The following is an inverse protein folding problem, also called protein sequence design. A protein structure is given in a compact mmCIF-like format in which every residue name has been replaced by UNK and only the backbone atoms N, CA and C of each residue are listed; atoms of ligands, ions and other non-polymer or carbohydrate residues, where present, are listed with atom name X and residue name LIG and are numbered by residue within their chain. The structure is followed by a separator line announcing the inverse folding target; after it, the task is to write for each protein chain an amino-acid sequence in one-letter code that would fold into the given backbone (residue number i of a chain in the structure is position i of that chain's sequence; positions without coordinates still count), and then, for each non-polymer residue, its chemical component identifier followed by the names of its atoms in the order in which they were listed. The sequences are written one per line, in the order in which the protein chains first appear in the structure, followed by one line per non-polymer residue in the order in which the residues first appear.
data_IF_116178234062
#
_entry.id   IF_116178234062
#
_cell.length_a   1.000
_cell.length_b   1.000
_cell.length_c   1.000
_cell.angle_alpha   90.00
_cell.angle_beta   90.00
_cell.angle_gamma   90.00
#
_symmetry.space_group_name_H-M   'P 1'
#
loop_
_entity.id
_entity.type
_entity.pdbx_description
1 polymer ?
#
# COMPACT_ATOMS: atom_id res chain seq x y z
N UNK A 1 -21.49 15.60 -14.28
CA UNK A 1 -21.33 14.01 -13.68
C UNK A 1 -20.66 14.25 -12.84
N UNK A 2 -21.62 13.10 -11.68
CA UNK A 2 -20.25 12.89 -10.58
C UNK A 2 -19.05 12.01 -10.68
N UNK A 3 -18.10 11.84 -10.09
CA UNK A 3 -17.37 11.05 -10.33
C UNK A 3 -17.97 9.87 -9.66
N UNK A 4 -17.79 8.67 -9.87
CA UNK A 4 -18.00 7.37 -9.36
C UNK A 4 -17.07 6.79 -8.71
N UNK A 5 -16.33 7.18 -7.31
CA UNK A 5 -15.35 6.07 -7.16
C UNK A 5 -15.40 4.24 -6.76
N UNK A 6 -15.08 3.63 -7.31
CA UNK A 6 -15.38 2.14 -7.40
C UNK A 6 -14.49 1.70 -6.40
N UNK A 7 -13.43 2.04 -5.63
CA UNK A 7 -12.63 1.27 -5.02
C UNK A 7 -12.47 1.66 -3.57
N UNK A 8 -12.37 3.02 -3.87
CA UNK A 8 -12.30 3.80 -2.19
C UNK A 8 -13.16 5.22 -2.37
N UNK A 9 -13.98 5.80 -1.12
CA UNK A 9 -14.83 6.95 -1.38
C UNK A 9 -14.48 8.33 -1.59
N UNK A 10 -14.68 9.33 -2.68
CA UNK A 10 -14.18 10.28 -2.86
C UNK A 10 -13.58 11.21 -1.50
N UNK A 11 -14.24 11.19 -0.17
CA UNK A 11 -13.69 11.61 0.89
C UNK A 11 -12.73 11.09 1.42
N UNK A 12 -12.36 9.53 1.58
CA UNK A 12 -11.52 8.91 2.03
C UNK A 12 -10.07 9.26 1.12
N UNK A 13 -10.36 9.07 -0.15
CA UNK A 13 -9.19 8.90 -0.84
C UNK A 13 -8.58 10.86 -1.22
N UNK A 14 -9.61 11.86 -1.16
CA UNK A 14 -9.05 13.37 -0.63
C UNK A 14 -8.10 13.81 0.72
N UNK A 15 -9.33 12.68 1.64
CA UNK A 15 -7.90 12.54 2.72
C UNK A 15 -6.78 12.43 2.67
N UNK A 16 -6.53 11.09 2.28
CA UNK A 16 -5.29 10.13 1.97
C UNK A 16 -4.53 11.35 1.35
N UNK A 17 -4.78 11.75 -0.08
CA UNK A 17 -4.11 12.71 -1.02
C UNK A 17 -3.35 14.14 -0.03
N UNK A 18 -4.61 14.62 0.91
CA UNK A 18 -3.96 15.79 2.06
C UNK A 18 -3.24 14.84 2.70
N UNK A 19 -2.98 14.22 3.26
CA UNK A 19 -2.07 13.35 4.29
C UNK A 19 -0.58 12.91 3.01
N UNK A 20 -0.72 12.90 2.07
CA UNK A 20 0.33 12.44 1.56
C UNK A 20 0.87 13.52 0.90
N UNK A 21 -0.01 14.40 0.74
CA UNK A 21 0.67 15.79 0.25
C UNK A 21 1.51 16.83 1.12
N UNK A 22 0.37 16.59 2.62
CA UNK A 22 1.07 17.22 3.93
C UNK A 22 3.40 17.04 4.22
N UNK A 23 2.79 15.14 4.05
CA UNK A 23 3.82 14.82 4.60
C UNK A 23 5.14 14.95 3.87
N UNK A 24 4.86 15.16 2.69
CA UNK A 24 6.34 15.07 1.23
C UNK A 24 6.43 16.87 1.06
N UNK A 25 5.41 17.91 1.62
CA UNK A 25 5.84 19.22 1.96
C UNK A 25 6.45 19.87 2.86
N UNK A 26 5.26 20.71 3.40
CA UNK A 26 5.44 21.69 4.81
C UNK A 26 6.19 20.46 6.05
N UNK A 27 5.02 19.40 6.26
CA UNK A 27 5.81 18.56 7.49
C UNK A 27 7.08 18.23 6.96
N UNK A 28 7.45 18.24 6.40
CA UNK A 28 8.81 17.48 5.99
C UNK A 28 9.59 18.40 6.07
N UNK A 29 9.58 19.50 5.61
CA UNK A 29 10.73 20.76 6.19
C UNK A 29 10.49 21.28 7.52
N UNK A 30 9.72 21.13 8.23
CA UNK A 30 9.10 21.72 9.50
C UNK A 30 10.42 20.41 10.47
N UNK A 31 9.85 19.27 10.14
CA UNK A 31 10.70 18.13 10.82
C UNK A 31 12.01 18.17 10.40
N UNK A 32 12.61 18.56 9.56
CA UNK A 32 13.98 18.51 9.12
C UNK A 32 14.53 19.84 9.98
N UNK A 33 14.27 20.78 9.80
CA UNK A 33 14.25 22.21 10.56
C UNK A 33 14.36 22.19 12.20
N UNK A 34 13.09 21.39 12.62
CA UNK A 34 13.39 20.91 13.97
C UNK A 34 14.54 20.56 14.28
N UNK A 35 15.06 19.26 13.96
CA UNK A 35 16.17 18.59 14.14
C UNK A 35 17.48 19.13 13.66
N UNK A 36 17.36 20.04 12.93
CA UNK A 36 18.78 20.84 12.68
C UNK A 36 19.41 20.16 11.52
N UNK A 37 18.77 19.40 10.40
CA UNK A 37 18.77 18.78 9.54
C UNK A 37 19.12 19.28 8.05
N UNK A 38 20.20 19.86 7.52
CA UNK A 38 20.10 20.10 6.10
C UNK A 38 19.61 19.62 5.50
N UNK A 39 18.24 19.74 4.83
CA UNK A 39 17.69 19.00 3.72
C UNK A 39 18.35 18.96 2.58
N UNK A 40 19.56 19.21 2.23
CA UNK A 40 20.70 19.02 0.83
C UNK A 40 21.25 17.54 1.49
N UNK A 41 21.45 17.30 2.51
CA UNK A 41 22.46 16.38 2.99
C UNK A 41 21.87 14.94 3.98
N UNK A 42 20.50 15.04 3.79
CA UNK A 42 19.59 14.18 4.30
C UNK A 42 19.63 12.82 3.89
N UNK A 43 20.22 12.05 4.78
CA UNK A 43 19.99 10.44 3.74
C UNK A 43 18.44 10.06 4.68
N UNK A 44 18.32 10.68 5.50
CA UNK A 44 17.25 9.90 6.69
C UNK A 44 15.88 10.46 5.91
N UNK A 45 16.08 11.07 4.92
CA UNK A 45 14.72 12.23 4.59
C UNK A 45 13.47 11.29 3.81
N UNK A 46 13.68 10.53 3.23
CA UNK A 46 13.17 9.37 2.64
C UNK A 46 12.37 8.91 3.83
N UNK A 47 13.47 8.87 4.64
CA UNK A 47 12.54 7.91 6.03
C UNK A 47 11.71 8.59 6.76
N UNK A 48 11.50 10.14 7.10
CA UNK A 48 11.28 10.98 7.42
C UNK A 48 9.77 11.17 6.75
N UNK A 49 9.57 10.99 5.43
CA UNK A 49 8.65 11.24 4.75
C UNK A 49 7.68 9.90 5.12
N UNK A 50 7.94 8.59 5.24
CA UNK A 50 7.07 7.63 5.63
C UNK A 50 6.85 7.58 6.53
N UNK A 51 7.03 7.96 8.18
CA UNK A 51 7.01 7.82 9.33
C UNK A 51 6.18 9.45 8.99
N UNK A 52 5.91 10.38 8.64
CA UNK A 52 5.10 11.61 8.70
C UNK A 52 3.75 10.85 8.19
N UNK A 53 3.90 10.09 7.15
CA UNK A 53 2.74 9.71 6.37
C UNK A 53 1.74 8.88 6.77
N UNK A 54 2.46 7.76 7.62
CA UNK A 54 2.43 6.72 7.97
C UNK A 54 1.39 6.90 10.07
N UNK A 55 2.24 8.33 10.43
CA UNK A 55 2.00 8.98 11.41
C UNK A 55 0.38 9.47 11.43
N UNK A 56 0.35 10.37 10.03
CA UNK A 56 -1.09 11.02 9.57
C UNK A 56 -1.81 10.19 9.27
N UNK A 57 -1.78 8.92 8.70
CA UNK A 57 -3.31 7.60 8.23
C UNK A 57 -3.24 7.42 9.69
N UNK A 58 -2.44 6.57 10.77
CA UNK A 58 -3.26 6.54 12.02
C UNK A 58 -3.23 7.32 12.87
N UNK A 59 -3.35 8.86 12.81
CA UNK A 59 -4.09 9.74 13.57
C UNK A 59 -5.44 10.15 12.77
N UNK A 60 -5.77 10.14 11.63
CA UNK A 60 -6.86 10.61 10.61
C UNK A 60 -7.51 8.95 10.59
N UNK A 61 -7.25 7.82 10.18
CA UNK A 61 -8.30 6.86 10.41
C UNK A 61 -8.30 6.04 11.70
N UNK A 62 -8.81 6.96 12.59
CA UNK A 62 -8.29 5.65 13.96
C UNK A 62 -9.88 5.18 14.12
N UNK A 63 -11.44 5.36 13.44
CA UNK A 63 -12.06 4.86 13.40
C UNK A 63 -13.46 5.69 11.88
N UNK A 64 -13.97 5.21 11.65
CA UNK A 64 -14.79 5.13 10.70
C UNK A 64 -14.74 3.61 9.82
N UNK A 65 -15.37 3.81 8.36
CA UNK A 65 -15.23 3.15 7.52
C UNK A 65 -13.66 2.95 6.72
N UNK A 66 -12.84 3.86 6.55
CA UNK A 66 -11.53 3.67 6.45
C UNK A 66 -10.89 3.83 7.57
N UNK A 67 -9.77 2.89 7.69
CA UNK A 67 -8.83 2.60 9.21
C UNK A 67 -7.42 2.32 8.61
N UNK A 68 -6.56 2.74 8.84
CA UNK A 68 -5.12 3.03 9.29
C UNK A 68 -4.42 2.09 10.42
N UNK A 69 -3.86 1.44 10.22
CA UNK A 69 -2.64 1.07 11.97
C UNK A 69 -1.56 0.13 11.33
N UNK A 70 -0.47 0.61 11.89
CA UNK A 70 0.24 -0.56 11.98
C UNK A 70 0.46 -1.63 11.90
N UNK A 71 1.37 -2.24 11.13
CA UNK A 71 1.60 -3.61 10.88
C UNK A 71 3.17 -3.82 10.46
N UNK A 72 3.75 -5.41 11.14
CA UNK A 72 5.45 -5.25 11.03
C UNK A 72 5.35 -6.07 9.85
N UNK A 73 6.88 -6.00 9.28
CA UNK A 73 6.83 -6.44 7.83
C UNK A 73 8.96 -6.05 8.25
N UNK A 74 8.67 -8.04 8.83
CA UNK A 74 10.54 -7.60 9.38
C UNK A 74 10.84 -6.55 10.27
N UNK A 75 11.39 -5.91 9.66
CA UNK A 75 12.49 -4.84 10.57
C UNK A 75 11.80 -3.70 10.25
N UNK A 76 10.49 -3.71 9.32
CA UNK A 76 10.00 -2.59 9.00
C UNK A 76 8.61 -2.18 9.39
N UNK A 77 8.21 -1.56 9.49
CA UNK A 77 6.80 -1.05 10.12
C UNK A 77 6.15 -0.51 8.43
N UNK A 78 4.98 -0.83 8.37
CA UNK A 78 4.47 -0.69 7.20
C UNK A 78 2.53 -0.18 7.70
N UNK A 79 1.94 0.84 6.85
CA UNK A 79 0.40 1.03 7.63
C UNK A 79 -0.07 0.75 6.19
N UNK A 80 -1.37 0.03 6.18
CA UNK A 80 -2.00 -0.56 5.17
C UNK A 80 -3.08 0.53 5.44
N UNK A 81 -4.53 0.85 4.84
CA UNK A 81 -5.24 1.42 5.20
C UNK A 81 -6.33 0.27 4.62
N UNK A 82 -7.54 0.32 5.22
CA UNK A 82 -8.62 -0.69 5.55
C UNK A 82 -10.16 0.01 5.07
N UNK A 83 -10.57 -0.24 3.86
CA UNK A 83 -11.74 0.67 3.70
C UNK A 83 -13.02 -0.37 3.50
N UNK A 84 -13.91 -0.39 5.09
CA UNK A 84 -14.76 -1.29 4.99
C UNK A 84 -16.18 -1.38 4.45
N UNK A 85 -16.51 -0.42 3.87
CA UNK A 85 -17.34 0.41 2.68
C UNK A 85 -17.10 -0.45 1.51
N UNK A 86 -15.92 -0.59 0.99
CA UNK A 86 -15.67 -0.96 -0.39
C UNK A 86 -15.31 -2.42 -0.08
N UNK A 87 -14.84 -3.13 1.24
CA UNK A 87 -13.93 -4.29 1.14
C UNK A 87 -12.73 -4.32 0.87
N UNK A 88 -11.79 -3.13 0.82
CA UNK A 88 -11.10 -3.00 0.38
C UNK A 88 -9.74 -2.72 1.42
N UNK A 89 -8.56 -3.67 1.11
CA UNK A 89 -7.78 -3.15 1.73
C UNK A 89 -6.70 -2.92 0.35
N UNK A 90 -5.41 -1.59 1.05
CA UNK A 90 -4.91 -0.83 0.61
C UNK A 90 -3.48 -0.40 1.23
N UNK A 91 -2.14 -0.64 -0.03
CA UNK A 91 -0.53 -0.16 0.11
C UNK A 91 -0.50 0.97 -0.54
N UNK A 92 0.24 1.99 0.07
CA UNK A 92 0.18 3.09 -0.57
C UNK A 92 2.04 2.63 -1.09
N UNK A 93 2.41 3.38 -2.60
CA UNK A 93 4.06 3.24 -2.76
C UNK A 93 4.34 3.93 -3.81
N UNK A 94 5.44 4.35 -3.79
CA UNK A 94 5.91 5.04 -5.25
C UNK A 94 5.31 4.58 -5.96
N UNK A 95 5.33 4.95 -7.50
CA UNK A 95 5.17 3.88 -8.69
C UNK A 95 6.33 3.40 -9.32
N UNK A 96 7.56 4.00 -9.11
CA UNK A 96 9.14 3.96 -9.61
C UNK A 96 9.05 2.42 -8.99
N UNK A 97 8.82 2.63 -7.18
CA UNK A 97 9.20 1.60 -6.65
C UNK A 97 8.41 0.04 -7.25
N UNK A 98 6.99 0.37 -7.26
CA UNK A 98 5.95 -0.66 -8.17
C UNK A 98 6.42 -1.36 -8.99
N UNK A 99 6.91 -0.60 -10.05
CA UNK A 99 7.45 -1.23 -11.25
C UNK A 99 8.72 -2.00 -11.07
N UNK A 100 9.62 -1.55 -10.15
CA UNK A 100 10.59 -1.85 -9.94
C UNK A 100 10.64 -3.57 -8.90
N UNK A 101 9.51 -3.66 -8.40
CA UNK A 101 8.53 -5.21 -8.05
C UNK A 101 8.20 -5.87 -8.56
N UNK A 102 7.68 -4.88 -9.75
CA UNK A 102 7.02 -5.94 -10.77
C UNK A 102 8.05 -6.92 -11.94
N UNK A 103 9.00 -5.81 -12.12
CA UNK A 103 10.37 -6.26 -12.87
C UNK A 103 10.84 -7.49 -12.17
N UNK A 104 11.09 -7.06 -10.38
CA UNK A 104 11.86 -8.64 -9.55
C UNK A 104 11.34 -9.28 -8.97
N UNK A 105 9.52 -9.74 -9.81
CA UNK A 105 8.33 -10.64 -9.50
C UNK A 105 9.35 -11.88 -9.79
N UNK A 106 9.63 -13.36 -9.09
CA UNK A 106 9.98 -14.61 -9.75
C UNK A 106 11.63 -14.68 -8.95
N UNK A 107 12.53 -13.37 -8.98
CA UNK A 107 13.60 -13.68 -8.98
C UNK A 107 14.20 -12.84 -7.10
N UNK A 108 13.00 -12.75 -6.36
CA UNK A 108 12.99 -12.43 -5.01
C UNK A 108 13.11 -13.77 -4.35
N UNK A 109 14.00 -14.18 -3.51
CA UNK A 109 14.03 -15.08 -2.60
C UNK A 109 12.86 -14.96 -1.38
N UNK A 110 12.30 -14.07 -1.40
CA UNK A 110 11.08 -14.11 -0.62
C UNK A 110 9.85 -13.39 -1.02
N UNK A 111 8.88 -13.49 -0.63
CA UNK A 111 7.54 -13.02 -1.06
C UNK A 111 7.53 -11.63 -0.62
N UNK A 112 7.04 -10.69 -1.46
CA UNK A 112 6.84 -9.70 -1.27
C UNK A 112 4.80 -9.61 -0.34
N UNK A 113 5.39 -8.64 0.30
CA UNK A 113 3.28 -8.31 1.10
C UNK A 113 2.28 -7.90 -0.23
N UNK A 114 2.86 -7.60 -1.15
CA UNK A 114 2.18 -7.04 -2.31
C UNK A 114 1.79 -8.51 -3.03
N UNK A 115 2.64 -8.83 -3.24
CA UNK A 115 2.54 -10.22 -4.23
C UNK A 115 1.36 -11.52 -3.23
N UNK A 116 1.93 -11.39 -1.99
CA UNK A 116 1.14 -12.29 -0.76
C UNK A 116 0.05 -11.40 -0.87
N UNK A 117 -0.29 -10.30 -0.68
CA UNK A 117 -1.80 -9.65 -0.97
C UNK A 117 -2.47 -9.76 -2.21
N UNK A 118 -2.18 -9.89 -3.47
CA UNK A 118 -2.53 -10.21 -4.68
C UNK A 118 -3.05 -11.74 -5.08
N UNK A 119 -2.44 -12.41 -4.14
CA UNK A 119 -2.79 -13.91 -4.26
C UNK A 119 -4.08 -14.20 -3.48
N UNK A 120 -3.54 -13.61 -2.35
CA UNK A 120 -5.17 -13.96 -1.57
C UNK A 120 -5.98 -13.22 -1.94
N UNK A 121 -5.99 -12.17 -2.09
CA UNK A 121 -7.55 -10.72 -2.60
C UNK A 121 -7.70 -11.11 -4.07
N UNK A 122 -6.82 -11.23 -4.81
CA UNK A 122 -7.43 -10.94 -6.26
C UNK A 122 -7.11 -11.86 -6.88
N UNK A 123 -6.77 -13.11 -6.44
CA UNK A 123 -6.37 -14.43 -7.41
C UNK A 123 -7.19 -14.97 -8.36
N UNK A 124 -8.46 -14.51 -8.68
CA UNK A 124 -9.79 -15.01 -9.48
C UNK A 124 -9.95 -13.55 -10.90
N UNK A 125 -8.39 -12.49 -10.44
CA UNK A 125 -8.55 -11.63 -11.57
C UNK A 125 -7.46 -12.09 -12.18
N UNK A 126 -6.82 -12.77 -11.99
CA UNK A 126 -5.97 -13.28 -13.01
C UNK A 126 -6.35 -13.93 -14.13
N UNK A 127 -5.54 -13.43 -15.35
CA UNK A 127 -6.35 -14.63 -16.59
C UNK A 127 -5.84 -15.79 -16.07
N UNK A 128 -6.63 -16.53 -16.32
CA UNK A 128 -6.27 -18.34 -15.96
C UNK A 128 -4.86 -18.80 -16.43
N UNK A 129 -4.03 -18.14 -16.39
CA UNK A 129 -2.77 -18.60 -15.96
C UNK A 129 -2.71 -20.39 -15.68
N UNK A 130 -2.44 -20.67 -17.28
CA UNK A 130 -2.59 -22.41 -17.44
C UNK A 130 -2.14 -23.01 -15.49
N UNK A 131 -3.20 -23.85 -15.47
CA UNK A 131 -2.89 -24.89 -13.80
C UNK A 131 -1.67 -25.04 -14.32
N UNK A 132 -0.27 -24.92 -13.51
CA UNK A 132 0.85 -25.00 -13.06
C UNK A 132 0.49 -25.83 -11.89
N UNK A 133 -0.59 -26.91 -12.55
CA UNK A 133 -0.48 -27.82 -11.16
C UNK A 133 0.86 -28.64 -11.06
N UNK A 134 1.85 -28.03 -9.97
CA UNK A 134 2.55 -28.85 -9.50
C UNK A 134 3.34 -27.81 -7.91
N UNK A 135 3.61 -29.44 -7.06
CA UNK A 135 3.96 -29.63 -5.78
C UNK A 135 4.67 -28.50 -5.34
N UNK A 136 5.11 -27.12 -5.73
CA UNK A 136 5.88 -26.41 -4.84
C UNK A 136 5.09 -24.82 -4.65
N UNK A 137 3.53 -25.13 -4.88
CA UNK A 137 2.87 -24.72 -4.10
C UNK A 137 2.57 -24.66 -2.75
N UNK A 138 2.30 -25.45 -2.24
CA UNK A 138 2.39 -25.78 -0.39
C UNK A 138 2.81 -24.91 -0.06
N UNK A 139 4.59 -24.65 -0.38
CA UNK A 139 5.43 -23.83 0.50
C UNK A 139 5.02 -22.43 0.42
N UNK A 140 4.46 -22.12 -0.51
CA UNK A 140 3.82 -20.95 -1.29
C UNK A 140 3.03 -20.46 -0.60
N UNK A 141 1.88 -21.22 -0.83
CA UNK A 141 0.32 -20.65 0.35
C UNK A 141 0.80 -20.57 1.30
N UNK A 142 1.96 -21.22 2.20
CA UNK A 142 2.10 -21.42 3.39
C UNK A 142 2.67 -19.83 3.70
N UNK A 143 3.68 -19.30 2.83
CA UNK A 143 4.64 -18.42 2.85
C UNK A 143 3.30 -16.81 2.44
N UNK A 144 2.25 -16.93 1.47
CA UNK A 144 1.09 -16.11 1.50
C UNK A 144 0.49 -15.90 2.85
N UNK A 145 0.06 -17.17 3.19
CA UNK A 145 -0.73 -17.19 4.21
C UNK A 145 -0.64 -16.52 5.38
N UNK A 146 1.19 -16.80 5.73
CA UNK A 146 1.77 -16.42 7.06
C UNK A 146 1.94 -14.84 6.84
N UNK A 147 2.29 -14.16 5.68
CA UNK A 147 2.30 -13.09 5.41
C UNK A 147 1.07 -12.19 5.73
N UNK A 148 0.26 -12.41 5.24
CA UNK A 148 -1.31 -12.00 5.28
C UNK A 148 -1.87 -11.76 6.97
N UNK A 149 -2.05 -13.34 7.15
CA UNK A 149 -2.65 -13.22 8.24
C UNK A 149 -1.60 -12.37 9.29
N UNK A 150 -0.43 -12.49 9.59
CA UNK A 150 0.57 -11.79 10.12
C UNK A 150 0.03 -10.22 10.13
N UNK A 151 0.40 -9.60 8.74
CA UNK A 151 -0.07 -8.29 8.47
C UNK A 151 -1.89 -8.00 9.31
N UNK A 152 -2.60 -8.76 9.03
CA UNK A 152 -3.90 -8.55 9.81
C UNK A 152 -4.33 -8.98 10.79
N UNK A 153 -3.80 -9.89 11.50
CA UNK A 153 -3.64 -9.63 12.80
C UNK A 153 -2.54 -8.49 13.92
N UNK A 154 -1.93 -7.68 13.47
CA UNK A 154 -1.12 -6.43 13.51
C UNK A 154 -2.39 -5.77 14.04
N UNK A 155 -2.90 -5.23 12.65
CA UNK A 155 -4.30 -4.23 12.00
C UNK A 155 -5.45 -4.81 12.66
N UNK A 156 -5.83 -6.08 13.76
CA UNK A 156 -7.25 -6.62 14.67
C UNK A 156 -7.79 -6.14 13.62
N UNK A 157 -7.93 -6.89 12.20
CA UNK A 157 -8.21 -7.01 10.79
C UNK A 157 -8.63 -8.37 10.65
N UNK A 158 -10.24 -8.48 10.72
CA UNK A 158 -10.78 -10.11 10.33
C UNK A 158 -10.26 -10.39 8.81
N UNK A 159 -9.86 -11.30 8.54
CA UNK A 159 -9.89 -11.64 6.70
C UNK A 159 -11.24 -11.50 5.87
N UNK A 160 -11.97 -12.08 6.73
CA UNK A 160 -13.40 -12.04 5.96
C UNK A 160 -13.85 -10.53 5.77
N UNK A 161 -13.47 -9.70 6.54
CA UNK A 161 -13.96 -8.11 6.14
C UNK A 161 -13.16 -7.68 4.48
N UNK A 162 -12.44 -8.04 4.17
CA UNK A 162 -11.40 -7.96 3.12
C UNK A 162 -11.53 -8.95 1.92
N UNK A 163 -12.18 -8.39 0.87
CA UNK A 163 -12.67 -8.87 -0.48
C UNK A 163 -11.31 -8.67 -1.33
N UNK A 164 -11.15 -7.50 -1.54
CA UNK A 164 -10.16 -6.95 -2.76
C UNK A 164 -8.95 -6.48 -1.80
N UNK A 165 -7.85 -6.04 -3.11
CA UNK A 165 -6.90 -5.93 -2.58
C UNK A 165 -6.67 -4.98 -3.80
N UNK A 166 -6.03 -3.33 -3.29
CA UNK A 166 -5.42 -2.14 -4.49
C UNK A 166 -4.34 -1.71 -4.03
N UNK A 167 -3.58 -1.25 -5.02
CA UNK A 167 -2.34 -0.06 -4.45
C UNK A 167 -2.52 1.31 -4.84
N UNK A 168 -2.03 2.06 -4.11
CA UNK A 168 -2.12 3.41 -4.00
C UNK A 168 -0.97 4.09 -4.75
N UNK A 169 -0.78 4.04 -5.58
CA UNK A 169 0.44 4.39 -6.46
C UNK A 169 0.40 5.71 -6.92
N UNK A 170 1.49 6.92 -6.28
CA UNK A 170 1.95 8.42 -6.34
C UNK A 170 3.36 8.28 -7.32
N UNK A 171 3.09 9.78 -7.48
CA UNK A 171 4.59 10.15 -7.97
C UNK A 171 4.33 11.63 -6.80
N UNK A 172 5.84 12.22 -7.13
CA UNK A 172 6.20 13.15 -6.72
C UNK A 172 7.54 13.60 -7.15
N UNK A 173 7.67 14.71 -7.12
CA UNK A 173 8.33 16.03 -7.73
C UNK A 173 8.60 16.89 -6.67
N UNK A 174 9.97 17.36 -6.70
CA UNK A 174 10.18 18.67 -5.55
C UNK A 174 9.53 18.80 -4.32
N UNK A 175 9.44 17.42 -3.42
CA UNK A 175 8.40 17.31 -2.65
C UNK A 175 6.66 17.71 -2.61
N UNK A 176 6.53 17.89 -4.06
CA UNK A 176 4.90 17.94 -4.11
C UNK A 176 4.79 17.02 -4.86
N UNK A 177 3.53 16.19 -4.51
CA UNK A 177 2.63 15.18 -5.12
C UNK A 177 2.18 15.55 -6.47
N UNK A 178 2.70 15.21 -7.80
CA UNK A 178 2.08 15.14 -8.92
C UNK A 178 1.16 14.57 -9.80
N UNK A 179 0.70 12.73 -9.23
CA UNK A 179 -0.18 12.19 -9.54
C UNK A 179 -0.62 11.03 -8.47
N UNK A 180 -1.52 10.90 -7.92
CA UNK A 180 -1.94 9.82 -7.14
C UNK A 180 -2.95 8.79 -8.19
N UNK A 181 -2.98 7.46 -8.29
CA UNK A 181 -3.87 6.88 -8.95
C UNK A 181 -3.83 5.27 -8.07
N UNK A 182 -5.35 5.04 -7.58
CA UNK A 182 -5.53 3.42 -7.14
C UNK A 182 -6.02 2.61 -8.06
N UNK A 183 -4.52 1.54 -8.33
CA UNK A 183 -4.73 0.42 -9.41
C UNK A 183 -5.09 -1.33 -8.67
N UNK A 184 -6.36 -1.58 -8.97
CA UNK A 184 -6.44 -3.17 -8.58
C UNK A 184 -5.65 -3.99 -9.70
N UNK A 185 -4.62 -4.67 -9.11
CA UNK A 185 -3.75 -5.54 -9.60
C UNK A 185 -3.95 -6.94 -9.48
N UNK A 186 -3.66 -7.95 -9.99
CA UNK A 186 -3.96 -9.73 -10.02
C UNK A 186 -2.36 -9.98 -9.73
N UNK A 187 -2.46 -11.06 -9.20
CA UNK A 187 -1.17 -12.53 -8.74
C UNK A 187 -0.15 -12.01 -9.72
N UNK A 188 -0.16 -11.62 -10.79
CA UNK A 188 0.71 -11.04 -11.34
C UNK A 188 1.64 -10.06 -11.20
N UNK A 189 0.86 -9.25 -10.63
CA UNK A 189 1.28 -7.74 -9.99
C UNK A 189 0.86 -6.97 -11.32
N UNK A 190 -0.07 -7.47 -12.27
CA UNK A 190 -0.68 -6.31 -13.56
C UNK A 190 -1.35 -5.90 -12.73
N UNK A 191 -1.72 -4.64 -13.70
CA UNK A 191 -2.78 -3.82 -13.58
C UNK A 191 -4.09 -3.94 -13.65
N UNK A 192 -5.00 -4.34 -13.68
CA UNK A 192 -6.31 -5.06 -14.26
C UNK A 192 -7.37 -4.17 -14.37
N UNK A 193 -7.52 -3.01 -12.96
CA UNK A 193 -7.67 -1.94 -13.30
C UNK A 193 -7.60 -0.64 -12.28
N UNK A 194 -7.86 0.74 -12.90
CA UNK A 194 -7.58 1.50 -12.39
C UNK A 194 -8.63 3.12 -12.34
N UNK A 195 -8.40 3.80 -11.24
CA UNK A 195 -8.65 5.26 -10.86
C UNK A 195 -7.86 6.19 -11.10
N UNK A 196 -8.08 7.65 -11.14
CA UNK A 196 -7.00 8.21 -11.65
C UNK A 196 -7.37 9.78 -10.38
#
# INVERSE_FOLDING_TARGET
MEKTYKFISESNIIEVVDKLSSSLGDELEIGLKKMGIDERHSVGKHYLKWDLFNKNCINSFKAGTLIARYAKRGPWNMVPLVDFSSHFIFSVMREERFIELCRGKGKRKRLHYMEAFAQSFNFALGEASQMSVFLEDQDREEEVAQIVDGILKDMQVEKDAIENYAVILFNEYNHELVSIKCCVINSDLQIVDQED
#
